data_IF_257787756821
#
_entry.id   IF_257787756821
#
_cell.length_a   1.000
_cell.length_b   1.000
_cell.length_c   1.000
_cell.angle_alpha   90.00
_cell.angle_beta   90.00
_cell.angle_gamma   90.00
#
_symmetry.space_group_name_H-M   'P 1'
#
loop_
_entity.id
_entity.type
_entity.pdbx_description
1 polymer ?
#
# COMPACT_ATOMS: atom_id res chain seq x y z
N UNK A 1 1.28 5.04 17.51
CA UNK A 1 0.86 5.93 18.67
C UNK A 1 1.46 6.78 18.80
N UNK A 2 1.07 8.12 18.81
CA UNK A 2 1.87 9.44 19.36
C UNK A 2 1.34 10.45 20.30
N UNK A 3 2.81 10.60 21.40
CA UNK A 3 1.91 11.44 22.62
C UNK A 3 1.67 12.97 21.76
N UNK A 4 1.50 13.55 22.83
CA UNK A 4 0.97 15.23 23.01
C UNK A 4 2.37 16.09 22.44
N UNK A 5 3.51 15.67 22.55
CA UNK A 5 4.96 16.03 22.31
C UNK A 5 5.42 15.11 20.32
N UNK A 6 4.40 15.11 20.63
CA UNK A 6 4.54 14.17 18.80
C UNK A 6 5.27 13.40 18.76
N UNK A 7 5.92 11.89 20.01
CA UNK A 7 7.04 11.62 20.19
C UNK A 7 5.96 9.69 20.07
N UNK A 8 6.84 8.78 19.52
CA UNK A 8 5.68 7.39 19.06
C UNK A 8 5.88 6.93 20.77
N UNK A 9 4.51 6.35 21.41
CA UNK A 9 4.34 6.36 22.77
C UNK A 9 4.31 4.76 22.37
N UNK A 10 4.09 4.56 21.46
CA UNK A 10 3.38 2.80 21.34
C UNK A 10 2.96 2.51 19.79
N UNK A 11 2.69 1.17 19.39
CA UNK A 11 2.02 0.52 18.70
C UNK A 11 0.75 0.37 18.72
N UNK A 12 -0.36 0.17 17.60
CA UNK A 12 -1.50 -0.52 17.76
C UNK A 12 -1.76 -1.12 16.39
N UNK A 13 -1.45 -2.31 16.65
CA UNK A 13 -1.76 -3.17 14.98
C UNK A 13 -3.26 -3.39 15.07
N UNK A 14 -3.71 -3.08 14.24
CA UNK A 14 -5.46 -3.45 14.37
C UNK A 14 -5.70 -3.94 12.51
N UNK A 15 -6.22 -5.25 12.47
CA UNK A 15 -7.01 -6.27 11.91
C UNK A 15 -8.48 -5.96 11.30
N UNK A 16 -8.81 -5.36 10.54
CA UNK A 16 -10.56 -5.43 10.09
C UNK A 16 -10.79 -6.75 9.01
N UNK A 17 -11.76 -7.43 9.79
CA UNK A 17 -13.10 -8.15 8.72
C UNK A 17 -13.97 -7.99 8.28
N UNK A 18 -14.50 -8.52 6.97
CA UNK A 18 -16.06 -8.13 6.62
C UNK A 18 -16.26 -6.95 6.39
N UNK A 19 -17.22 -6.21 6.45
CA UNK A 19 -17.73 -5.10 5.19
C UNK A 19 -19.13 -4.76 6.24
N UNK A 20 -19.59 -3.56 5.88
CA UNK A 20 -20.69 -2.75 6.42
C UNK A 20 -21.16 -3.49 8.08
N UNK A 21 -21.96 -3.59 8.47
CA UNK A 21 -22.82 -4.37 9.64
C UNK A 21 -22.11 -5.29 10.16
N UNK A 22 -21.30 -6.50 9.12
CA UNK A 22 -20.58 -7.60 9.85
C UNK A 22 -19.20 -7.35 10.12
N UNK A 23 -18.72 -5.69 9.63
CA UNK A 23 -17.24 -5.31 10.17
C UNK A 23 -16.84 -5.63 11.53
N UNK A 24 -15.41 -6.77 12.01
CA UNK A 24 -15.14 -6.65 13.06
C UNK A 24 -13.35 -6.17 13.14
N UNK A 25 -13.56 -5.31 14.09
CA UNK A 25 -11.94 -5.01 14.64
C UNK A 25 -11.10 -5.82 15.69
N UNK A 26 -10.10 -6.37 15.16
CA UNK A 26 -9.36 -6.53 16.26
C UNK A 26 -8.29 -5.57 16.62
N UNK A 27 -7.56 -5.13 17.69
CA UNK A 27 -6.61 -4.53 17.70
C UNK A 27 -5.77 -4.91 19.48
N UNK A 28 -5.03 -4.59 19.49
CA UNK A 28 -3.77 -4.66 20.65
C UNK A 28 -3.41 -4.02 20.98
N UNK A 29 -2.83 -3.21 21.96
CA UNK A 29 -2.03 -1.76 22.09
C UNK A 29 -0.75 -1.99 22.72
N UNK A 30 0.41 -1.99 22.35
CA UNK A 30 1.55 -2.02 22.76
C UNK A 30 2.37 -0.72 22.92
N UNK A 31 2.89 -0.22 24.35
CA UNK A 31 2.75 0.77 24.65
C UNK A 31 4.69 0.52 24.84
N UNK A 32 5.33 1.67 24.45
CA UNK A 32 6.50 1.76 24.67
C UNK A 32 6.49 2.59 26.64
N UNK A 33 7.08 1.92 27.16
CA UNK A 33 7.59 1.81 28.96
C UNK A 33 9.20 2.00 29.16
N UNK A 34 9.66 2.28 30.41
CA UNK A 34 10.59 2.33 30.68
C UNK A 34 11.34 0.47 30.93
N UNK A 35 10.99 -0.59 30.54
CA UNK A 35 11.34 -1.86 30.56
C UNK A 35 10.91 -2.49 29.05
N UNK A 36 10.21 -1.60 27.76
CA UNK A 36 9.60 -2.00 26.92
C UNK A 36 9.96 -1.06 25.92
N UNK A 37 11.66 -0.76 25.06
CA UNK A 37 11.82 0.05 24.58
C UNK A 37 10.69 0.16 23.01
N UNK A 38 11.32 1.09 22.00
CA UNK A 38 10.54 1.18 20.76
C UNK A 38 10.49 -0.05 19.71
N UNK A 39 11.19 -1.11 19.95
CA UNK A 39 11.80 -1.76 19.13
C UNK A 39 11.58 -2.96 19.53
N UNK A 40 10.91 -3.27 20.70
CA UNK A 40 10.27 -4.84 21.26
C UNK A 40 9.24 -3.91 21.67
N UNK A 41 8.28 -3.23 21.54
CA UNK A 41 6.93 -2.70 21.66
C UNK A 41 6.69 -2.84 20.10
N UNK A 42 7.12 -2.34 18.90
CA UNK A 42 6.87 -2.99 17.29
C UNK A 42 7.56 -4.47 17.35
N UNK A 43 8.23 -5.20 17.52
CA UNK A 43 8.39 -6.80 17.62
C UNK A 43 6.82 -7.15 18.37
N UNK A 44 6.47 -7.07 19.44
CA UNK A 44 5.17 -7.27 20.31
C UNK A 44 4.60 -7.62 19.36
N UNK A 45 4.07 -5.75 18.92
CA UNK A 45 2.53 -5.43 17.95
C UNK A 45 2.90 -6.37 16.39
N UNK A 46 4.08 -6.92 16.44
CA UNK A 46 3.91 -7.63 14.84
C UNK A 46 3.82 -8.97 15.09
N UNK A 47 4.17 -9.49 16.46
CA UNK A 47 4.13 -11.20 16.36
C UNK A 47 2.44 -11.26 17.05
N UNK A 48 2.03 -10.29 17.90
CA UNK A 48 0.20 -10.19 17.71
C UNK A 48 -0.60 -10.00 16.39
N UNK A 49 0.10 -9.73 15.51
CA UNK A 49 -0.41 -9.41 14.44
C UNK A 49 -0.49 -10.48 13.67
N UNK A 50 0.77 -11.42 13.39
CA UNK A 50 0.64 -12.64 12.57
C UNK A 50 0.11 -13.27 13.99
N UNK A 51 0.32 -13.59 14.88
CA UNK A 51 -0.84 -14.45 15.55
C UNK A 51 -2.18 -14.26 15.21
N UNK A 52 -2.96 -13.32 15.08
CA UNK A 52 -4.05 -13.21 14.95
C UNK A 52 -4.24 -12.95 13.55
N UNK A 53 -3.75 -13.09 12.61
CA UNK A 53 -3.84 -13.36 11.14
C UNK A 53 -4.07 -14.84 11.14
N UNK A 54 -3.09 -15.57 12.06
CA UNK A 54 -3.10 -16.51 11.64
C UNK A 54 -4.62 -17.21 12.23
N UNK A 55 -4.71 -16.50 13.36
CA UNK A 55 -6.25 -17.24 14.17
C UNK A 55 -7.73 -16.69 13.53
N UNK A 56 -7.35 -16.03 12.49
CA UNK A 56 -8.32 -15.12 11.53
C UNK A 56 -8.26 -15.59 10.16
N UNK A 57 -7.66 -16.94 9.94
CA UNK A 57 -7.18 -17.77 8.54
C UNK A 57 -6.84 -16.93 7.65
N UNK A 58 -6.19 -15.71 8.16
CA UNK A 58 -5.11 -15.27 7.26
C UNK A 58 -4.15 -15.33 7.32
N UNK A 59 -3.55 -15.50 6.29
CA UNK A 59 -2.23 -15.82 5.92
C UNK A 59 -1.45 -14.44 6.33
N UNK A 60 -0.33 -15.02 6.97
CA UNK A 60 0.82 -14.44 8.02
C UNK A 60 1.25 -12.96 7.10
N UNK A 61 1.16 -11.71 6.86
CA UNK A 61 1.77 -11.01 6.30
C UNK A 61 0.71 -10.47 4.73
N UNK A 62 -0.49 -10.74 4.75
CA UNK A 62 -1.60 -10.31 3.86
C UNK A 62 -1.69 -8.40 4.48
N UNK A 63 -0.85 -7.96 5.08
CA UNK A 63 -0.71 -6.60 4.54
C UNK A 63 -1.96 -6.27 3.58
N UNK A 64 -3.09 -6.10 4.30
CA UNK A 64 -4.62 -5.59 2.78
C UNK A 64 -3.60 -5.02 1.69
N UNK A 65 -3.68 -5.70 0.75
CA UNK A 65 -3.32 -4.88 -0.81
C UNK A 65 -2.72 -3.57 -1.25
N UNK A 66 -3.30 -2.79 -0.23
CA UNK A 66 -2.91 -1.42 -0.36
C UNK A 66 -1.20 -1.14 -0.06
N UNK A 67 -0.84 -2.28 0.64
CA UNK A 67 0.67 -1.83 1.15
C UNK A 67 2.15 -2.84 0.91
N UNK A 68 1.98 -3.99 0.27
CA UNK A 68 2.79 -5.21 0.31
C UNK A 68 3.55 -5.26 -0.78
N UNK A 69 3.00 -4.57 -1.89
CA UNK A 69 3.97 -4.39 -3.12
C UNK A 69 4.13 -3.81 -3.72
N UNK A 70 4.68 -2.73 -2.94
CA UNK A 70 5.52 -1.41 -3.55
C UNK A 70 7.07 -1.48 -3.20
N UNK A 71 7.63 -1.90 -4.10
CA UNK A 71 9.31 -1.39 -4.04
C UNK A 71 9.37 -0.11 -3.15
N UNK A 72 8.67 0.71 -3.17
CA UNK A 72 9.21 2.41 -2.15
C UNK A 72 7.59 2.41 -1.40
N UNK A 73 7.93 2.21 -0.34
CA UNK A 73 6.69 2.79 0.82
C UNK A 73 6.11 4.16 0.70
N UNK A 74 5.11 4.09 0.70
CA UNK A 74 4.21 6.01 0.65
C UNK A 74 3.58 6.00 -1.20
N UNK A 75 3.88 4.99 -2.02
CA UNK A 75 3.80 5.54 -3.43
C UNK A 75 1.92 5.23 -3.47
N UNK A 76 1.43 6.03 -3.89
CA UNK A 76 -0.25 5.61 -3.65
C UNK A 76 -0.78 6.02 -5.21
N UNK A 77 -2.02 5.43 -5.80
CA UNK A 77 -2.67 5.73 -6.94
C UNK A 77 -3.40 6.32 -6.99
N UNK A 78 -3.61 7.60 -6.81
CA UNK A 78 -5.15 8.45 -6.80
C UNK A 78 -5.40 8.78 -8.27
N UNK A 79 -7.22 8.15 -8.33
CA UNK A 79 -7.93 8.47 -9.36
C UNK A 79 -9.47 9.29 -8.90
N UNK A 80 -9.17 10.62 -9.51
CA UNK A 80 -10.54 11.31 -8.95
C UNK A 80 -11.85 11.03 -9.86
N UNK A 81 -12.55 11.10 -8.91
CA UNK A 81 -14.50 10.44 -9.44
C UNK A 81 -15.20 11.56 -10.28
N UNK A 82 -14.61 12.49 -10.26
CA UNK A 82 -15.32 13.85 -10.89
C UNK A 82 -14.50 14.28 -11.87
N UNK A 83 -15.62 14.79 -13.03
CA UNK A 83 -14.52 15.52 -14.07
C UNK A 83 -14.29 17.09 -13.32
N UNK A 84 -12.95 17.21 -14.37
CA UNK A 84 -12.34 16.74 -14.87
C UNK A 84 -11.72 15.71 -14.43
N UNK A 85 -11.87 14.06 -15.33
CA UNK A 85 -11.00 13.18 -14.74
C UNK A 85 -9.74 13.51 -14.48
N UNK A 86 -9.06 12.90 -13.79
CA UNK A 86 -7.29 13.28 -13.42
C UNK A 86 -7.20 11.93 -12.77
N UNK A 87 -6.02 11.68 -13.06
CA UNK A 87 -5.44 9.97 -12.01
C UNK A 87 -3.96 10.69 -12.21
N UNK A 88 -3.28 10.20 -10.77
CA UNK A 88 -1.76 10.21 -10.81
C UNK A 88 -1.48 9.41 -9.57
N UNK A 89 0.04 8.68 -9.95
CA UNK A 89 0.68 8.36 -8.95
C UNK A 89 1.51 9.20 -8.20
N UNK A 90 1.12 9.42 -6.45
CA UNK A 90 1.69 10.25 -5.45
C UNK A 90 2.72 9.62 -4.69
N UNK A 91 3.73 9.79 -4.22
CA UNK A 91 4.63 9.51 -3.10
C UNK A 91 4.85 10.55 -2.15
N UNK A 92 4.95 10.27 -1.18
CA UNK A 92 5.04 10.69 0.65
C UNK A 92 5.83 10.00 1.22
N UNK A 93 6.89 10.69 1.75
CA UNK A 93 7.66 10.10 2.97
C UNK A 93 8.05 11.46 3.74
N UNK A 94 7.64 11.05 5.31
CA UNK A 94 8.67 11.86 6.07
C UNK A 94 9.92 12.89 5.87
N UNK A 95 9.87 14.11 6.02
CA UNK A 95 11.39 14.61 5.74
C UNK A 95 11.52 14.73 4.40
N UNK A 96 11.08 14.01 2.98
CA UNK A 96 11.31 14.12 1.99
C UNK A 96 10.34 15.06 1.14
N UNK A 97 10.33 15.48 -0.33
CA UNK A 97 9.36 16.55 -0.92
C UNK A 97 8.71 15.41 -1.73
N UNK A 98 7.04 15.98 -1.66
CA UNK A 98 6.35 14.83 -1.79
C UNK A 98 6.27 14.87 -3.68
N UNK A 99 6.69 13.48 -4.14
CA UNK A 99 6.52 13.33 -5.82
C UNK A 99 5.30 13.39 -5.96
N UNK A 100 4.59 14.05 -7.33
CA UNK A 100 3.44 13.76 -8.07
C UNK A 100 3.47 13.55 -9.77
N UNK A 101 3.19 12.76 -9.99
CA UNK A 101 3.27 12.21 -11.93
C UNK A 101 1.67 11.96 -11.87
N UNK A 102 1.22 12.50 -13.10
CA UNK A 102 0.11 12.63 -13.58
C UNK A 102 0.13 11.86 -14.70
N UNK A 103 -0.75 10.80 -14.60
CA UNK A 103 -1.06 9.79 -15.90
C UNK A 103 -1.99 10.75 -16.85
N UNK A 104 -1.62 10.94 -18.13
CA UNK A 104 -2.33 11.01 -19.53
C UNK A 104 -2.30 9.92 -20.42
N UNK A 105 -3.35 10.32 -21.35
CA UNK A 105 -3.77 9.40 -22.32
C UNK A 105 -2.38 8.86 -23.17
N UNK A 106 -1.30 9.94 -23.44
CA UNK A 106 -0.17 9.46 -24.26
C UNK A 106 0.96 9.05 -22.81
N UNK A 107 1.25 8.87 -21.97
CA UNK A 107 2.26 8.79 -20.74
C UNK A 107 1.89 6.87 -20.73
N UNK A 108 0.28 6.75 -20.28
CA UNK A 108 -0.13 5.65 -19.81
C UNK A 108 0.25 5.09 -18.46
N UNK A 109 -0.37 3.74 -18.21
CA UNK A 109 -0.38 3.71 -16.55
C UNK A 109 1.03 3.01 -16.14
N UNK A 110 2.19 2.40 -16.75
CA UNK A 110 2.82 1.63 -16.62
C UNK A 110 4.06 2.61 -16.65
N UNK A 111 3.89 3.46 -18.02
CA UNK A 111 5.01 4.33 -18.07
C UNK A 111 5.26 5.90 -16.75
N UNK A 112 4.24 6.16 -16.64
CA UNK A 112 3.97 7.11 -15.41
C UNK A 112 4.28 6.54 -14.13
N UNK A 113 4.29 5.35 -14.15
CA UNK A 113 4.72 4.36 -12.56
C UNK A 113 6.34 4.83 -13.09
N UNK A 114 6.91 4.08 -13.72
CA UNK A 114 8.28 4.24 -13.81
C UNK A 114 8.89 5.46 -13.53
N UNK A 115 8.43 6.83 -14.41
CA UNK A 115 8.79 7.87 -13.99
C UNK A 115 8.55 8.89 -12.73
N UNK A 116 7.72 7.72 -12.49
CA UNK A 116 7.15 8.62 -10.67
C UNK A 116 8.73 7.92 -9.86
N UNK A 117 9.08 6.54 -10.02
CA UNK A 117 9.83 5.87 -9.14
C UNK A 117 11.08 6.34 -9.51
N UNK A 118 11.29 6.81 -10.75
CA UNK A 118 12.83 7.43 -10.96
C UNK A 118 12.84 8.74 -10.45
N UNK A 119 11.76 9.84 -10.06
CA UNK A 119 12.23 10.89 -9.10
C UNK A 119 12.58 10.11 -8.17
N UNK A 120 11.79 9.21 -7.16
CA UNK A 120 11.72 8.90 -6.22
C UNK A 120 13.65 8.47 -5.66
N UNK A 121 14.02 7.34 -6.67
CA UNK A 121 15.01 6.83 -6.44
C UNK A 121 16.25 7.69 -6.74
N UNK A 122 15.78 9.36 -7.46
CA UNK A 122 16.79 10.41 -7.50
C UNK A 122 16.66 11.37 -6.38
N UNK A 123 15.22 11.22 -5.58
CA UNK A 123 15.45 12.15 -4.33
C UNK A 123 16.15 11.39 -3.29
N UNK A 124 16.20 9.58 -3.01
CA UNK A 124 16.70 9.32 -2.24
C UNK A 124 18.03 8.94 -2.39
N UNK A 125 19.08 9.18 -3.76
CA UNK A 125 19.85 8.76 -4.13
C UNK A 125 20.00 7.20 -3.82
N UNK A 126 18.99 6.45 -4.90
CA UNK A 126 19.11 5.38 -4.96
C UNK A 126 18.77 4.83 -6.34
N UNK A 127 19.61 3.20 -6.55
CA UNK A 127 19.45 2.93 -8.29
C UNK A 127 18.04 2.55 -8.71
N UNK A 128 17.89 2.69 -9.87
CA UNK A 128 16.35 2.27 -10.01
C UNK A 128 16.14 0.79 -10.89
N UNK A 129 15.58 0.14 -10.33
CA UNK A 129 15.19 -1.35 -10.66
C UNK A 129 15.26 -1.58 -11.63
N UNK A 130 15.40 -2.72 -12.35
CA UNK A 130 15.37 -3.09 -13.73
C UNK A 130 14.57 -3.59 -14.24
N UNK A 131 13.86 -4.09 -13.28
CA UNK A 131 12.03 -4.88 -13.50
C UNK A 131 11.44 -4.06 -12.19
N UNK A 132 10.22 -2.97 -12.78
CA UNK A 132 9.12 -2.46 -12.49
C UNK A 132 7.70 -2.83 -12.76
N UNK A 133 7.10 -3.24 -12.05
CA UNK A 133 5.68 -3.75 -12.47
C UNK A 133 4.40 -2.45 -11.96
N UNK A 134 3.69 -2.03 -12.10
CA UNK A 134 2.70 -0.80 -11.69
C UNK A 134 1.83 -1.97 -10.89
N UNK A 135 1.46 -1.58 -9.38
CA UNK A 135 0.77 -1.77 -9.25
C UNK A 135 -0.69 -2.12 -9.60
N UNK A 136 -1.24 -3.48 -9.53
CA UNK A 136 -2.43 -2.96 -10.16
C UNK A 136 -3.99 -2.47 -9.69
N UNK A 137 -4.42 -1.79 -10.47
CA UNK A 137 -5.68 -0.62 -9.62
C UNK A 137 -6.77 -1.86 -9.40
N UNK A 138 -7.14 -0.97 -8.46
CA UNK A 138 -8.42 -1.72 -7.80
C UNK A 138 -9.62 -1.90 -8.52
N UNK A 139 -10.61 -2.32 -8.50
CA UNK A 139 -11.89 -2.61 -9.33
C UNK A 139 -12.35 -0.62 -9.74
N UNK A 140 -12.60 -0.45 -8.87
CA UNK A 140 -13.15 1.19 -9.54
C UNK A 140 -12.06 1.80 -10.22
N UNK A 141 -11.05 2.05 -9.59
CA UNK A 141 -10.30 2.94 -10.32
C UNK A 141 -9.45 2.21 -11.62
N UNK A 142 -9.80 1.09 -11.79
CA UNK A 142 -9.10 0.44 -12.87
C UNK A 142 -10.82 0.71 -13.93
N UNK A 143 -11.72 0.60 -13.82
CA UNK A 143 -12.80 1.61 -14.32
C UNK A 143 -13.01 2.47 -14.99
N UNK A 144 -12.66 3.66 -13.66
CA UNK A 144 -12.07 5.08 -14.04
C UNK A 144 -10.69 5.20 -14.97
N UNK A 145 -10.14 4.71 -14.98
CA UNK A 145 -9.09 4.61 -16.10
C UNK A 145 -9.09 4.44 -17.37
N UNK A 146 -9.95 3.23 -17.60
CA UNK A 146 -10.48 3.07 -18.82
C UNK A 146 -11.16 3.95 -18.80
N UNK A 147 -12.29 4.66 -18.49
CA UNK A 147 -13.41 5.43 -18.95
C UNK A 147 -12.31 6.55 -19.10
N UNK A 148 -11.10 6.80 -18.74
CA UNK A 148 -10.41 8.22 -18.88
C UNK A 148 -9.68 7.94 -20.29
N UNK A 149 -9.24 6.59 -21.22
CA UNK A 149 -8.80 6.60 -21.65
C UNK A 149 -7.19 5.99 -21.86
N UNK A 150 -6.51 5.51 -20.52
CA UNK A 150 -5.70 5.09 -20.24
C UNK A 150 -4.86 4.36 -20.58
N UNK A 151 -4.15 4.53 -21.39
CA UNK A 151 -3.47 2.90 -22.04
C UNK A 151 -2.43 2.34 -20.65
N UNK A 152 -1.73 1.02 -20.95
CA UNK A 152 -1.12 -0.10 -20.58
C UNK A 152 -1.47 -0.43 -19.18
N UNK A 153 -2.84 -0.62 -18.96
CA UNK A 153 -3.53 -0.82 -17.84
C UNK A 153 -3.47 -2.72 -18.09
N UNK A 154 -2.56 -2.91 -16.37
CA UNK A 154 -2.51 -4.38 -16.28
C UNK A 154 -3.66 -5.31 -16.41
N UNK A 155 -3.61 -6.62 -17.48
CA UNK A 155 -4.73 -7.05 -17.62
C UNK A 155 -5.30 -7.42 -15.99
N UNK A 156 -6.20 -7.66 -15.58
CA UNK A 156 -7.00 -8.19 -14.93
C UNK A 156 -6.75 -9.53 -14.76
N UNK A 157 -6.83 -9.98 -15.62
CA UNK A 157 -7.11 -11.78 -15.85
C UNK A 157 -5.67 -12.46 -15.75
N UNK A 158 -4.55 -11.66 -16.35
CA UNK A 158 -3.41 -12.26 -16.74
C UNK A 158 -2.53 -12.28 -15.02
N UNK A 159 -3.27 -11.60 -14.18
CA UNK A 159 -2.35 -11.29 -12.94
C UNK A 159 -2.51 -12.43 -12.24
N UNK A 160 -1.37 -13.48 -11.91
CA UNK A 160 -0.69 -14.66 -11.41
C UNK A 160 -1.20 -14.57 -10.43
N UNK A 161 -2.19 -14.94 -9.52
CA UNK A 161 -3.00 -15.13 -8.95
C UNK A 161 -1.74 -15.64 -7.92
N UNK A 162 -0.71 -15.26 -7.02
CA UNK A 162 0.58 -15.77 -6.16
C UNK A 162 -0.22 -17.40 -5.45
N UNK A 163 0.39 -18.14 -5.68
CA UNK A 163 0.12 -19.62 -5.30
C UNK A 163 -0.99 -19.68 -4.47
N UNK A 164 -1.21 -18.96 -3.77
CA UNK A 164 -2.69 -19.51 -2.36
C UNK A 164 -3.62 -19.93 -3.23
N UNK A 165 -4.24 -19.57 -4.62
CA UNK A 165 -5.43 -19.82 -5.39
C UNK A 165 -5.34 -21.06 -5.74
N UNK A 166 -4.31 -21.81 -5.91
CA UNK A 166 -4.09 -23.44 -6.46
C UNK A 166 -4.88 -24.69 -5.55
N UNK A 167 -4.82 -24.23 -4.42
CA UNK A 167 -5.66 -25.16 -3.62
C UNK A 167 -6.67 -25.40 -2.99
N UNK A 168 -7.68 -25.14 -3.81
CA UNK A 168 -9.07 -25.36 -3.32
C UNK A 168 -9.70 -26.10 -5.20
N UNK A 169 -9.23 -27.05 -5.45
CA UNK A 169 -9.88 -28.03 -6.66
C UNK A 169 -9.97 -28.97 -5.71
#
# INVERSE_FOLDING_TARGET
MKGEDGNIIGYRPMIQQGRGVNRKNYYEVFRITPEVDAAMALAMAQRWRDNMEAELGIDIGQISSKSASRFVPGISLIVFSKPPYRACWKWSSPGNTPVTKYMGKRLGFQASYRELVQRICEALSLEMPDELIAPTPNPSQYASLCAMGIEELPDRRSVQLSWAARQLQ
#
